data_IF_301255684899
#
_entry.id   IF_301255684899
#
_cell.length_a   1.000
_cell.length_b   1.000
_cell.length_c   1.000
_cell.angle_alpha   90.00
_cell.angle_beta   90.00
_cell.angle_gamma   90.00
#
_symmetry.space_group_name_H-M   'P 1'
#
loop_
_entity.id
_entity.type
_entity.pdbx_description
1 polymer ?
#
# COMPACT_ATOMS: atom_id res chain seq x y z
N UNK A 1 -14.59 -10.83 58.18
CA UNK A 1 -15.10 -10.35 56.76
C UNK A 1 -13.72 -9.75 56.08
N UNK A 2 -12.08 -9.26 56.26
CA UNK A 2 -11.31 -8.81 56.20
C UNK A 2 -10.58 -9.76 54.89
N UNK A 3 -10.62 -11.01 55.20
CA UNK A 3 -9.91 -11.89 54.81
C UNK A 3 -10.26 -12.66 53.37
N UNK A 4 -11.75 -12.18 53.01
CA UNK A 4 -12.32 -12.82 52.13
C UNK A 4 -12.05 -11.48 50.97
N UNK A 5 -12.17 -10.08 51.52
CA UNK A 5 -12.27 -9.13 50.62
C UNK A 5 -10.78 -9.19 49.68
N UNK A 6 -9.36 -9.29 50.81
CA UNK A 6 -8.13 -9.39 50.26
C UNK A 6 -7.80 -10.39 48.93
N UNK A 7 -8.58 -11.98 49.04
CA UNK A 7 -8.90 -12.82 48.16
C UNK A 7 -9.77 -12.61 47.07
N UNK A 8 -10.38 -11.73 47.35
CA UNK A 8 -11.12 -11.24 45.82
C UNK A 8 -10.16 -10.49 45.38
N UNK A 9 -9.81 -9.28 45.94
CA UNK A 9 -9.15 -8.29 45.31
C UNK A 9 -7.56 -9.04 44.61
N UNK A 10 -7.20 -9.99 45.31
CA UNK A 10 -6.09 -10.91 44.81
C UNK A 10 -6.16 -11.94 43.32
N UNK A 11 -7.58 -12.33 43.50
CA UNK A 11 -8.02 -12.63 42.46
C UNK A 11 -8.59 -12.51 41.27
N UNK A 12 -8.69 -11.15 41.09
CA UNK A 12 -9.41 -9.58 40.49
C UNK A 12 -8.40 -9.07 39.58
N UNK A 13 -7.53 -9.24 40.44
CA UNK A 13 -5.83 -9.05 39.97
C UNK A 13 -5.16 -9.55 39.11
N UNK A 14 -5.49 -10.95 39.49
CA UNK A 14 -4.59 -12.59 38.70
C UNK A 14 -5.38 -12.68 37.64
N UNK A 15 -6.84 -12.08 37.58
CA UNK A 15 -7.22 -12.29 36.18
C UNK A 15 -7.07 -10.83 34.97
N UNK A 16 -6.99 -9.91 35.62
CA UNK A 16 -6.59 -8.90 34.54
C UNK A 16 -5.35 -9.14 34.04
N UNK A 17 -4.03 -9.70 34.83
CA UNK A 17 -3.38 -10.20 34.26
C UNK A 17 -3.04 -11.44 32.82
N UNK A 18 -4.02 -12.47 32.98
CA UNK A 18 -4.44 -13.46 32.42
C UNK A 18 -4.98 -12.72 30.93
N UNK A 19 -5.58 -11.83 30.90
CA UNK A 19 -6.14 -10.74 29.53
C UNK A 19 -5.52 -10.31 28.57
N UNK A 20 -4.17 -10.19 29.17
CA UNK A 20 -3.31 -9.24 28.21
C UNK A 20 -3.57 -10.05 26.73
N UNK A 21 -3.56 -9.29 25.58
CA UNK A 21 -3.88 -9.89 24.51
C UNK A 21 -2.35 -10.03 24.34
N UNK A 22 -1.86 -11.39 23.43
CA UNK A 22 -0.58 -11.44 23.64
C UNK A 22 -0.10 -10.78 22.10
N UNK A 23 0.98 -10.11 22.86
CA UNK A 23 1.66 -8.97 21.86
C UNK A 23 1.84 -9.75 20.41
N UNK A 24 0.85 -9.45 19.37
CA UNK A 24 1.00 -9.37 18.44
C UNK A 24 2.53 -8.77 18.03
N UNK A 25 3.41 -9.22 17.47
CA UNK A 25 4.80 -8.29 16.79
C UNK A 25 4.29 -7.54 15.55
N UNK A 26 4.19 -6.44 16.04
CA UNK A 26 4.25 -5.21 15.31
C UNK A 26 5.36 -5.50 13.84
N UNK A 27 5.36 -6.50 13.03
CA UNK A 27 6.42 -6.60 11.55
C UNK A 27 6.44 -5.07 11.57
N UNK A 28 8.12 -4.72 11.53
CA UNK A 28 8.71 -3.14 11.47
C UNK A 28 7.96 -2.93 9.78
N UNK A 29 8.07 -1.70 9.64
CA UNK A 29 7.53 -1.36 8.78
C UNK A 29 8.99 -1.66 7.82
N UNK A 30 9.03 -1.70 6.34
CA UNK A 30 9.77 -1.95 5.61
C UNK A 30 9.94 -1.27 5.58
N UNK A 31 11.76 -0.86 5.89
CA UNK A 31 12.27 0.30 5.34
C UNK A 31 12.32 0.60 3.77
N UNK A 32 11.66 1.84 3.02
CA UNK A 32 11.87 2.18 1.67
C UNK A 32 13.29 2.10 1.11
N UNK A 33 13.61 0.29 0.50
CA UNK A 33 14.75 0.67 -0.41
C UNK A 33 14.80 1.42 -1.81
N UNK A 34 13.40 1.86 -1.91
CA UNK A 34 13.73 2.69 -3.03
C UNK A 34 14.04 4.11 -2.92
N UNK A 35 14.57 4.57 -4.39
CA UNK A 35 14.86 6.58 -3.76
C UNK A 35 13.64 6.80 -3.98
N UNK A 36 14.08 8.30 -3.03
CA UNK A 36 13.38 9.26 -2.70
C UNK A 36 12.97 9.89 -3.46
N UNK A 37 13.45 10.05 -5.08
CA UNK A 37 12.75 10.55 -6.41
C UNK A 37 13.28 9.22 -6.91
N UNK A 38 12.03 9.03 -7.88
CA UNK A 38 11.74 7.81 -8.58
C UNK A 38 12.16 8.19 -10.19
N UNK A 39 13.02 7.90 -10.99
CA UNK A 39 13.15 7.93 -12.02
C UNK A 39 12.34 6.90 -12.77
N UNK A 40 11.78 7.45 -14.11
CA UNK A 40 10.90 6.83 -14.78
C UNK A 40 11.98 5.38 -15.40
N UNK A 41 11.60 4.27 -15.88
CA UNK A 41 12.06 3.50 -16.15
C UNK A 41 12.77 3.21 -17.78
N UNK A 42 13.71 3.18 -18.11
CA UNK A 42 14.19 3.42 -19.76
C UNK A 42 13.36 1.81 -20.26
N UNK A 43 12.84 0.91 -20.87
CA UNK A 43 12.59 0.11 -21.39
C UNK A 43 13.18 -0.20 -22.86
N UNK A 44 14.39 -0.75 -23.30
CA UNK A 44 14.86 -1.16 -24.65
C UNK A 44 14.24 -2.24 -24.68
N UNK A 45 14.26 -2.63 -26.08
CA UNK A 45 14.09 -3.95 -26.80
C UNK A 45 14.80 -4.64 -27.06
N UNK A 46 15.33 -5.93 -26.03
CA UNK A 46 15.98 -6.88 -26.28
C UNK A 46 16.37 -7.25 -28.20
N UNK A 47 17.02 -7.95 -27.94
CA UNK A 47 17.28 -8.65 -29.69
C UNK A 47 16.43 -9.78 -29.66
N UNK A 48 15.99 -10.66 -28.56
CA UNK A 48 14.75 -11.69 -28.23
C UNK A 48 13.38 -11.12 -28.96
N UNK A 49 13.28 -9.54 -28.38
CA UNK A 49 11.94 -9.59 -28.77
C UNK A 49 11.69 -8.75 -29.71
N UNK A 50 13.09 -7.93 -30.32
CA UNK A 50 13.14 -7.85 -31.53
C UNK A 50 12.88 -8.67 -32.76
N UNK A 51 13.85 -10.34 -31.89
CA UNK A 51 13.14 -11.07 -33.25
C UNK A 51 11.58 -11.91 -33.19
N UNK A 52 10.65 -12.01 -32.12
CA UNK A 52 9.25 -11.71 -32.22
C UNK A 52 7.93 -11.19 -32.99
N UNK A 53 7.67 -12.70 -33.71
CA UNK A 53 6.50 -12.39 -34.36
C UNK A 53 5.73 -11.07 -34.34
N UNK A 54 4.54 -11.02 -35.54
CA UNK A 54 3.49 -9.62 -35.02
C UNK A 54 2.82 -10.08 -34.19
N UNK A 55 2.37 -11.85 -34.01
CA UNK A 55 1.37 -11.82 -33.63
C UNK A 55 1.78 -11.94 -31.83
N UNK A 56 3.07 -12.80 -31.76
CA UNK A 56 3.38 -12.59 -30.35
C UNK A 56 3.53 -11.21 -29.89
N UNK A 57 4.05 -10.20 -30.58
CA UNK A 57 4.26 -8.88 -29.88
C UNK A 57 2.42 -8.61 -29.51
N UNK A 58 1.79 -9.04 -30.87
CA UNK A 58 0.37 -8.34 -30.48
C UNK A 58 -0.10 -9.15 -28.89
N UNK A 59 0.22 -10.44 -28.82
CA UNK A 59 -0.51 -11.26 -27.75
C UNK A 59 0.19 -10.93 -26.70
N UNK A 60 1.19 -10.67 -26.14
CA UNK A 60 2.21 -9.79 -25.44
C UNK A 60 1.60 -8.50 -24.83
N UNK A 61 1.05 -7.05 -26.24
CA UNK A 61 0.34 -6.07 -25.90
C UNK A 61 -1.06 -6.50 -25.12
N UNK A 62 -1.19 -7.50 -25.19
CA UNK A 62 -3.03 -7.76 -24.99
C UNK A 62 -2.68 -8.55 -23.44
N UNK A 63 -1.51 -9.29 -23.29
CA UNK A 63 -1.48 -9.71 -21.48
C UNK A 63 -1.06 -8.64 -20.69
N UNK A 64 -0.13 -7.72 -21.14
CA UNK A 64 -0.05 -6.69 -20.57
C UNK A 64 -0.93 -5.66 -20.28
N UNK A 65 -1.68 -5.36 -20.88
CA UNK A 65 -2.88 -4.56 -21.40
C UNK A 65 -4.06 -4.58 -20.19
N UNK A 66 -4.04 -5.17 -19.31
CA UNK A 66 -5.28 -5.57 -18.42
C UNK A 66 -4.02 -4.68 -17.22
N UNK A 67 -2.79 -4.99 -16.95
CA UNK A 67 -2.13 -4.40 -15.81
C UNK A 67 -1.46 -2.72 -15.93
N UNK A 68 -2.12 -2.51 -17.10
CA UNK A 68 -2.10 -0.64 -16.71
C UNK A 68 -3.09 -0.27 -16.42
N UNK A 69 -3.62 -0.83 -15.72
CA UNK A 69 -4.80 -0.03 -15.19
C UNK A 69 -4.45 -0.05 -13.23
N UNK A 70 -4.66 1.16 -12.71
CA UNK A 70 -4.66 0.81 -10.92
C UNK A 70 -5.73 0.00 -10.59
N UNK A 71 -5.55 -0.96 -9.49
CA UNK A 71 -6.70 -1.71 -9.04
C UNK A 71 -7.29 -0.48 -7.58
N UNK A 72 -6.11 0.21 -7.05
CA UNK A 72 -6.55 1.23 -6.28
C UNK A 72 -7.28 2.55 -6.25
N UNK A 73 -8.44 3.05 -5.65
CA UNK A 73 -9.39 3.83 -5.44
C UNK A 73 -7.98 5.20 -5.10
N UNK A 74 -8.47 6.23 -5.99
CA UNK A 74 -8.05 7.72 -5.75
C UNK A 74 -8.34 7.98 -4.40
N UNK A 75 -7.33 9.12 -3.63
CA UNK A 75 -6.93 9.28 -2.08
C UNK A 75 -8.57 9.58 -1.48
N UNK A 76 -9.05 10.13 -2.06
CA UNK A 76 -10.35 11.17 -1.92
C UNK A 76 -11.95 10.07 -1.78
N UNK A 77 -11.10 9.26 -3.05
CA UNK A 77 -12.44 8.27 -3.32
C UNK A 77 -12.30 6.96 -2.29
N UNK A 78 -11.26 6.32 -1.31
CA UNK A 78 -11.03 5.81 -0.14
C UNK A 78 -11.64 6.37 0.77
N UNK A 79 -12.54 5.68 1.55
CA UNK A 79 -13.09 5.39 2.43
C UNK A 79 -12.18 5.55 3.76
N UNK A 80 -10.79 4.30 3.51
CA UNK A 80 -10.27 4.25 4.79
C UNK A 80 -9.49 5.92 4.99
N UNK A 81 -8.64 6.39 3.74
CA UNK A 81 -8.00 7.39 4.00
C UNK A 81 -9.32 8.73 4.04
N UNK A 82 -10.13 8.94 4.15
CA UNK A 82 -11.27 9.71 4.65
C UNK A 82 -11.30 9.15 5.86
N UNK A 83 -11.45 8.57 6.73
CA UNK A 83 -11.92 8.33 8.22
C UNK A 83 -10.18 8.42 8.66
N UNK A 84 -9.32 7.78 8.31
CA UNK A 84 -8.15 8.05 8.95
C UNK A 84 -7.52 9.97 8.61
N UNK A 85 -8.34 10.54 7.80
CA UNK A 85 -8.14 11.84 7.73
C UNK A 85 -8.71 12.38 8.80
N UNK A 86 -9.88 12.13 8.82
CA UNK A 86 -11.14 12.33 9.65
C UNK A 86 -10.87 12.20 11.50
N UNK A 87 -9.88 10.83 11.28
CA UNK A 87 -9.39 10.26 12.99
C UNK A 87 -8.17 12.08 13.33
N UNK A 88 -7.62 12.18 12.10
CA UNK A 88 -6.10 12.92 12.27
C UNK A 88 -7.06 14.68 12.90
N UNK A 89 -7.69 14.73 11.77
CA UNK A 89 -8.70 16.73 12.04
C UNK A 89 -9.48 16.32 13.63
N UNK A 90 -10.19 15.10 14.41
CA UNK A 90 -11.39 15.06 15.02
C UNK A 90 -10.39 15.21 16.05
N UNK A 91 -9.16 14.38 15.87
CA UNK A 91 -8.28 13.87 17.03
C UNK A 91 -7.67 15.29 17.65
N UNK A 92 -7.85 16.35 17.05
CA UNK A 92 -7.44 17.83 17.21
C UNK A 92 -8.50 18.33 18.14
N UNK A 93 -9.61 17.72 18.15
CA UNK A 93 -10.75 18.22 19.54
C UNK A 93 -10.79 18.17 20.67
N UNK A 94 -10.29 18.89 21.66
CA UNK A 94 -10.05 19.05 23.02
C UNK A 94 -11.37 18.40 23.74
N UNK A 95 -12.18 17.62 23.14
CA UNK A 95 -13.00 17.51 24.02
C UNK A 95 -12.92 15.91 24.52
N UNK A 96 -11.74 15.15 24.09
CA UNK A 96 -11.24 13.66 24.30
C UNK A 96 -10.25 13.24 24.59
N UNK A 97 -10.06 14.84 25.62
CA UNK A 97 -8.52 14.51 26.21
C UNK A 97 -7.73 13.55 27.16
N UNK A 98 -8.75 12.64 27.38
CA UNK A 98 -8.28 11.67 28.64
C UNK A 98 -8.06 10.64 28.30
N UNK A 99 -7.27 11.03 26.45
CA UNK A 99 -6.55 9.08 26.54
C UNK A 99 -5.15 9.67 25.42
N UNK A 100 -4.17 10.07 26.74
CA UNK A 100 -3.03 10.96 25.62
C UNK A 100 -2.35 10.43 24.91
N UNK A 101 -2.38 9.52 24.17
CA UNK A 101 -1.38 8.87 23.22
C UNK A 101 -1.85 8.35 22.01
N UNK A 102 -3.29 8.14 21.45
CA UNK A 102 -3.86 6.65 20.80
C UNK A 102 -4.27 7.62 19.62
N UNK A 103 -4.61 8.95 19.17
CA UNK A 103 -5.97 9.12 18.65
C UNK A 103 -5.46 9.81 17.26
N UNK A 104 -4.29 9.93 17.13
CA UNK A 104 -4.35 11.03 15.54
C UNK A 104 -2.92 9.88 15.12
N UNK A 105 -1.94 9.44 15.71
CA UNK A 105 -0.80 8.80 15.38
C UNK A 105 -1.15 7.99 14.24
N UNK A 106 -2.80 6.62 14.69
CA UNK A 106 -2.73 5.86 13.39
C UNK A 106 -3.09 6.57 12.76
N UNK A 107 -3.99 7.17 12.23
CA UNK A 107 -4.05 7.87 11.08
C UNK A 107 -3.26 8.43 10.53
N UNK A 108 -2.39 9.21 10.86
CA UNK A 108 -1.01 9.47 10.29
C UNK A 108 -0.13 8.56 9.62
N UNK A 109 0.13 7.63 10.51
CA UNK A 109 0.72 5.93 10.27
C UNK A 109 -0.29 5.03 8.68
N UNK A 110 -1.43 5.18 9.16
CA UNK A 110 -2.16 4.80 7.96
C UNK A 110 -1.80 5.16 6.45
N UNK A 111 -1.96 7.04 6.76
CA UNK A 111 -1.65 7.70 5.51
C UNK A 111 -0.47 7.84 4.98
N UNK A 112 0.63 7.93 5.91
CA UNK A 112 1.77 7.51 5.39
C UNK A 112 2.34 6.02 4.54
N UNK A 113 1.42 5.14 5.27
CA UNK A 113 1.77 3.83 4.74
C UNK A 113 0.80 3.95 3.33
N UNK A 114 -0.24 4.42 2.89
CA UNK A 114 -0.95 4.41 1.67
C UNK A 114 -0.44 5.06 0.71
N UNK A 115 0.51 6.66 1.38
CA UNK A 115 0.68 6.92 0.15
C UNK A 115 2.40 5.91 -0.07
N UNK A 116 2.67 5.68 0.34
CA UNK A 116 3.95 4.55 0.04
C UNK A 116 3.38 3.14 -0.76
N UNK A 117 2.11 2.81 -0.80
CA UNK A 117 1.40 1.76 -1.78
C UNK A 117 0.78 2.69 -2.93
N UNK A 118 0.66 3.94 -2.66
CA UNK A 118 0.36 4.44 -4.08
C UNK A 118 1.40 4.88 -5.10
N UNK A 119 2.71 5.17 -4.42
CA UNK A 119 3.76 5.28 -5.26
C UNK A 119 4.16 4.25 -5.84
N UNK A 120 3.77 3.18 -5.36
CA UNK A 120 4.37 1.65 -5.81
C UNK A 120 3.31 1.22 -6.58
N UNK A 121 2.17 1.68 -6.85
CA UNK A 121 1.01 1.73 -7.87
C UNK A 121 1.71 2.00 -8.92
N UNK A 122 1.78 3.16 -8.82
CA UNK A 122 1.27 4.34 -9.82
C UNK A 122 3.19 3.69 -10.34
N UNK A 123 4.46 3.20 -10.13
CA UNK A 123 5.18 2.87 -10.74
C UNK A 123 5.74 1.80 -11.28
N UNK A 124 4.30 0.55 -10.60
CA UNK A 124 3.75 -0.45 -11.46
C UNK A 124 3.19 -0.22 -12.58
N UNK A 125 2.08 0.53 -12.55
CA UNK A 125 1.42 1.23 -13.93
C UNK A 125 2.44 1.24 -15.13
N UNK A 126 3.41 2.73 -14.72
CA UNK A 126 4.12 3.23 -15.33
C UNK A 126 5.12 1.90 -16.34
N UNK A 127 5.56 0.76 -15.45
CA UNK A 127 6.75 0.26 -16.03
C UNK A 127 5.72 -0.68 -17.22
N UNK A 128 4.67 -0.83 -16.78
CA UNK A 128 4.01 -2.00 -17.78
C UNK A 128 3.20 -0.43 -19.24
N UNK A 129 2.95 0.31 -18.57
CA UNK A 129 2.63 1.03 -20.08
C UNK A 129 4.10 0.89 -20.87
N UNK A 130 5.41 0.95 -20.25
CA UNK A 130 6.51 1.92 -21.23
C UNK A 130 6.62 0.06 -21.95
N UNK A 131 6.39 -1.04 -21.12
CA UNK A 131 6.66 -2.09 -21.95
C UNK A 131 5.84 -1.80 -23.00
N UNK A 132 4.24 -1.87 -23.10
CA UNK A 132 3.43 -1.50 -23.77
C UNK A 132 4.12 -0.68 -24.74
N UNK A 133 4.81 0.49 -24.46
CA UNK A 133 5.12 1.52 -25.54
C UNK A 133 6.26 0.63 -26.41
N UNK A 134 7.00 0.52 -25.96
CA UNK A 134 8.02 -0.16 -26.33
C UNK A 134 7.92 -1.21 -27.55
N UNK A 135 7.16 -2.27 -26.94
CA UNK A 135 6.38 -3.41 -28.08
C UNK A 135 5.61 -2.80 -28.79
N UNK A 136 4.70 -1.44 -28.80
CA UNK A 136 3.82 -0.89 -30.19
C UNK A 136 5.32 0.16 -30.88
N UNK A 137 6.23 0.32 -30.84
CA UNK A 137 7.11 0.62 -31.18
C UNK A 137 7.60 -0.86 -32.17
N UNK A 138 8.25 -1.20 -31.68
CA UNK A 138 8.57 -2.30 -32.20
C UNK A 138 7.73 -2.96 -33.18
N UNK A 139 6.27 -3.40 -33.04
CA UNK A 139 5.76 -3.42 -33.89
C UNK A 139 5.35 -2.19 -35.12
N UNK A 140 5.38 -1.00 -35.10
CA UNK A 140 5.44 -0.12 -36.25
C UNK A 140 7.15 0.18 -36.79
N UNK A 141 7.89 -0.55 -36.22
CA UNK A 141 9.26 -0.32 -36.79
C UNK A 141 8.83 -1.99 -37.77
N UNK A 142 8.41 -3.01 -37.42
CA UNK A 142 8.34 -3.93 -38.30
C UNK A 142 6.63 -3.75 -38.95
N UNK A 143 6.13 -2.61 -39.27
CA UNK A 143 4.97 -2.63 -40.37
C UNK A 143 3.98 -3.66 -40.01
N UNK A 144 3.91 -3.97 -38.62
CA UNK A 144 2.74 -5.05 -38.74
C UNK A 144 1.43 -4.12 -38.07
N UNK A 145 0.27 -3.73 -38.88
CA UNK A 145 -0.61 -2.82 -38.92
C UNK A 145 -1.77 -3.83 -39.24
N UNK A 146 -2.05 -5.22 -38.61
CA UNK A 146 -3.30 -6.17 -38.99
C UNK A 146 -4.39 -5.86 -38.01
#
# INVERSE_FOLDING_TARGET
MKNTILRYKNLLCLCLILVWPSANALTMIPVPAEPIYFEPPVVEATKEIAQQSCVEIDHAIRYLHPYKYSYKADFYQDDANKIATALIVFDSIPILESIPIINGWYGFAYLGYSSLIEEKEQRRVLQVEQQIAMLQQIKAEKHCFE
#
